data_IF_939568751385
#
_entry.id   IF_939568751385
#
_cell.length_a   1.000
_cell.length_b   1.000
_cell.length_c   1.000
_cell.angle_alpha   90.00
_cell.angle_beta   90.00
_cell.angle_gamma   90.00
#
_symmetry.space_group_name_H-M   'P 1'
#
loop_
_entity.id
_entity.type
_entity.pdbx_description
1 polymer ?
#
# COMPACT_ATOMS: atom_id res chain seq x y z
N UNK A 1 43.13 -6.26 -9.14
CA UNK A 1 42.41 -5.30 -9.99
C UNK A 1 41.10 -5.85 -10.23
N UNK A 2 41.00 -6.91 -10.04
CA UNK A 2 38.93 -7.37 -10.61
C UNK A 2 37.98 -6.69 -9.66
N UNK A 3 38.75 -6.41 -8.37
CA UNK A 3 37.83 -5.74 -6.91
C UNK A 3 37.62 -4.07 -7.21
N UNK A 4 38.60 -3.51 -8.36
CA UNK A 4 38.48 -2.29 -8.49
C UNK A 4 36.93 -1.82 -9.98
N UNK A 5 37.09 -3.04 -10.41
CA UNK A 5 36.10 -3.03 -11.56
C UNK A 5 35.07 -2.89 -11.11
N UNK A 6 34.66 -3.49 -10.33
CA UNK A 6 33.38 -3.92 -9.11
C UNK A 6 33.07 -2.82 -8.66
N UNK A 7 34.04 -2.25 -7.63
CA UNK A 7 33.52 -0.76 -7.32
C UNK A 7 33.46 0.43 -8.48
N UNK A 8 33.78 0.79 -9.53
CA UNK A 8 33.74 1.33 -10.45
C UNK A 8 32.12 0.94 -11.50
N UNK A 9 31.57 -0.01 -10.98
CA UNK A 9 30.35 -0.21 -11.39
C UNK A 9 29.46 0.05 -10.41
N UNK A 10 29.85 -0.05 -9.22
CA UNK A 10 28.33 0.26 -7.75
C UNK A 10 28.77 1.98 -8.11
N UNK A 11 29.78 2.45 -8.39
CA UNK A 11 29.96 4.11 -8.32
C UNK A 11 29.53 4.87 -9.50
N UNK A 12 28.84 4.65 -10.29
CA UNK A 12 28.60 4.77 -11.29
C UNK A 12 27.00 4.61 -11.45
N UNK A 13 26.85 3.55 -10.72
CA UNK A 13 25.06 3.61 -10.61
C UNK A 13 24.71 4.17 -9.25
N UNK A 14 25.27 4.37 -8.53
CA UNK A 14 25.29 5.83 -7.26
C UNK A 14 24.74 7.05 -8.00
N UNK A 15 24.83 7.47 -9.23
CA UNK A 15 24.48 8.69 -9.81
C UNK A 15 22.64 9.23 -10.24
N UNK A 16 22.47 7.82 -10.13
CA UNK A 16 20.72 7.58 -10.48
C UNK A 16 20.17 7.04 -9.03
N UNK A 17 18.71 8.21 -9.06
CA UNK A 17 17.78 8.22 -7.74
C UNK A 17 17.52 6.44 -7.59
N UNK A 18 18.06 5.92 -8.39
CA UNK A 18 16.87 4.36 -8.56
C UNK A 18 18.17 3.18 -8.14
N UNK A 19 17.45 2.25 -7.97
CA UNK A 19 17.49 1.06 -7.74
C UNK A 19 17.69 -0.03 -8.96
N UNK A 20 18.99 -0.58 -9.25
CA UNK A 20 18.57 -1.57 -10.67
C UNK A 20 18.21 -2.79 -9.84
N UNK A 21 17.29 -3.53 -11.06
CA UNK A 21 16.60 -4.55 -10.72
C UNK A 21 16.63 -5.59 -10.05
N UNK A 22 18.40 -5.91 -9.61
CA UNK A 22 19.24 -6.78 -8.91
C UNK A 22 18.90 -6.54 -7.12
N UNK A 23 19.32 -4.72 -7.26
CA UNK A 23 19.36 -4.28 -5.95
C UNK A 23 17.94 -4.29 -5.36
N UNK A 24 16.89 -3.73 -6.26
CA UNK A 24 15.83 -3.90 -5.77
C UNK A 24 15.06 -5.01 -5.24
N UNK A 25 15.24 -6.34 -6.17
CA UNK A 25 15.38 -7.99 -5.83
C UNK A 25 15.90 -8.14 -4.19
N UNK A 26 17.14 -7.77 -3.80
CA UNK A 26 17.99 -7.83 -2.79
C UNK A 26 17.30 -7.02 -1.32
N UNK A 27 16.90 -5.51 -1.85
CA UNK A 27 16.07 -5.02 -0.83
C UNK A 27 14.57 -5.15 -0.60
N UNK A 28 13.80 -6.11 -1.42
CA UNK A 28 12.59 -6.48 -0.86
C UNK A 28 12.88 -7.65 -0.03
N UNK A 29 14.26 -8.62 -0.14
CA UNK A 29 14.22 -9.49 0.48
C UNK A 29 14.12 -8.68 1.80
N UNK A 30 14.87 -8.26 2.06
CA UNK A 30 15.13 -7.48 3.22
C UNK A 30 14.04 -7.17 4.32
N UNK A 31 13.48 -6.02 3.06
CA UNK A 31 12.03 -5.79 3.78
C UNK A 31 11.00 -6.44 3.99
N UNK A 32 10.88 -7.82 3.54
CA UNK A 32 10.17 -9.08 3.88
C UNK A 32 11.01 -9.40 5.37
N UNK A 33 11.67 -9.49 5.77
CA UNK A 33 12.48 -9.94 7.03
C UNK A 33 12.05 -9.08 8.22
N UNK A 34 11.84 -7.75 7.38
CA UNK A 34 11.62 -6.34 8.58
C UNK A 34 10.22 -6.75 9.11
N UNK A 35 9.30 -6.98 7.57
CA UNK A 35 8.25 -7.24 8.06
C UNK A 35 7.45 -8.08 8.76
N UNK A 36 8.31 -8.96 8.44
CA UNK A 36 7.94 -10.70 9.52
C UNK A 36 8.20 -10.75 11.10
N UNK A 37 9.13 -9.71 11.01
CA UNK A 37 9.85 -9.39 12.58
C UNK A 37 9.14 -8.28 13.32
N UNK A 38 7.73 -7.37 12.45
CA UNK A 38 7.38 -6.72 12.85
C UNK A 38 6.17 -7.01 14.60
N UNK A 39 6.82 -5.94 15.25
CA UNK A 39 5.80 -6.71 17.08
C UNK A 39 4.24 -6.00 16.44
N UNK A 40 3.21 -6.94 17.27
CA UNK A 40 2.02 -7.05 17.08
C UNK A 40 1.50 -5.61 17.04
N UNK A 41 1.93 -4.92 18.07
CA UNK A 41 1.10 -3.79 18.38
C UNK A 41 1.34 -2.99 17.02
N UNK A 42 2.61 -2.46 16.92
CA UNK A 42 2.34 -1.42 15.62
C UNK A 42 2.14 -1.89 14.27
N UNK A 43 2.06 -3.73 13.97
CA UNK A 43 1.71 -3.94 13.04
C UNK A 43 -0.05 -3.70 12.96
N UNK A 44 -1.10 -3.93 14.07
CA UNK A 44 -1.94 -3.70 13.92
C UNK A 44 -2.34 -2.37 13.60
N UNK A 45 -1.71 -1.18 14.46
CA UNK A 45 -1.57 0.28 13.95
C UNK A 45 -1.72 0.48 12.81
N UNK A 46 -0.47 0.27 12.45
CA UNK A 46 -0.06 0.73 11.12
C UNK A 46 -0.96 -0.33 9.85
N UNK A 47 -1.61 -1.20 10.17
CA UNK A 47 -2.22 -2.22 9.39
C UNK A 47 -4.05 -1.27 9.18
N UNK A 48 -4.40 -0.97 10.54
CA UNK A 48 -5.54 -0.11 10.70
C UNK A 48 -5.59 1.20 9.83
N UNK A 49 -4.28 2.01 9.83
CA UNK A 49 -3.93 3.21 8.95
C UNK A 49 -3.71 2.72 7.54
N UNK A 50 -3.81 2.04 7.13
CA UNK A 50 -3.81 1.33 5.53
C UNK A 50 -5.10 0.93 5.55
N UNK A 51 -5.64 0.32 5.95
CA UNK A 51 -7.32 0.11 5.98
C UNK A 51 -7.81 1.90 5.27
N UNK A 52 -7.91 2.46 6.67
CA UNK A 52 -8.38 3.98 6.66
C UNK A 52 -7.67 4.35 5.30
N UNK A 53 -6.63 4.60 4.90
CA UNK A 53 -6.26 5.40 3.53
C UNK A 53 -6.52 4.92 2.56
N UNK A 54 -6.50 3.64 2.30
CA UNK A 54 -7.25 2.77 1.36
C UNK A 54 -8.72 3.14 0.82
N UNK A 55 -9.61 3.08 2.49
CA UNK A 55 -10.98 3.60 1.96
C UNK A 55 -11.01 4.88 1.61
N UNK A 56 -10.20 5.69 2.26
CA UNK A 56 -10.60 7.11 1.68
C UNK A 56 -10.14 7.38 -0.16
N UNK A 57 -9.16 7.04 0.01
CA UNK A 57 -8.98 6.92 -1.49
C UNK A 57 -10.19 6.35 -2.70
N UNK A 58 -11.07 5.05 -2.08
CA UNK A 58 -11.99 4.42 -2.69
C UNK A 58 -13.07 5.63 -2.17
N UNK A 59 -13.45 6.37 -1.32
CA UNK A 59 -14.30 7.33 -1.43
C UNK A 59 -14.22 8.67 -1.80
N UNK A 60 -12.99 9.11 -1.90
CA UNK A 60 -13.17 10.08 -2.69
C UNK A 60 -13.38 9.79 -4.73
N UNK A 61 -12.90 8.44 -5.18
CA UNK A 61 -13.31 7.64 -6.19
C UNK A 61 -14.65 7.64 -6.34
N UNK A 62 -15.49 7.21 -5.35
CA UNK A 62 -16.85 6.85 -5.68
C UNK A 62 -17.56 8.66 -5.45
N UNK A 63 -17.00 9.25 -4.87
CA UNK A 63 -17.63 10.75 -4.94
C UNK A 63 -17.51 11.37 -6.02
N UNK A 64 -16.07 11.52 -6.64
CA UNK A 64 -15.69 12.13 -7.88
C UNK A 64 -16.21 11.54 -8.90
N UNK A 65 -17.04 10.19 -8.90
CA UNK A 65 -17.43 9.36 -10.17
C UNK A 65 -19.06 8.88 -10.15
N UNK A 66 -19.40 10.06 -8.79
CA UNK A 66 -20.99 9.85 -8.40
C UNK A 66 -21.90 10.09 -9.87
N UNK A 67 -21.28 11.56 -9.99
CA UNK A 67 -22.63 12.04 -11.53
C UNK A 67 -21.83 12.48 -12.69
N UNK A 68 -20.19 12.27 -12.27
CA UNK A 68 -19.19 12.43 -13.63
C UNK A 68 -19.86 11.99 -15.10
N UNK A 69 -20.05 10.87 -14.86
CA UNK A 69 -20.29 9.90 -16.18
C UNK A 69 -21.73 11.00 -16.88
N UNK A 70 -22.31 11.11 -16.53
CA UNK A 70 -23.48 11.88 -17.07
C UNK A 70 -22.92 13.10 -18.09
N UNK A 71 -22.11 13.83 -17.22
CA UNK A 71 -21.53 14.80 -18.05
C UNK A 71 -20.26 15.11 -18.87
N UNK A 72 -19.38 14.11 -18.97
CA UNK A 72 -18.53 13.56 -19.32
C UNK A 72 -17.80 12.52 -19.76
N UNK A 73 -19.45 11.53 -19.84
CA UNK A 73 -18.77 9.89 -20.28
C UNK A 73 -18.07 9.10 -19.10
N UNK A 74 -18.44 7.44 -19.37
CA UNK A 74 -18.19 6.99 -18.77
C UNK A 74 -16.38 6.46 -18.97
N UNK A 75 -15.94 6.95 -20.00
CA UNK A 75 -14.30 6.95 -19.89
C UNK A 75 -13.49 7.55 -19.14
N UNK A 76 -14.14 9.21 -19.32
CA UNK A 76 -13.43 10.26 -18.27
C UNK A 76 -13.44 10.00 -17.12
N UNK A 77 -15.13 9.14 -16.64
CA UNK A 77 -15.00 8.88 -15.38
C UNK A 77 -14.24 8.42 -14.62
N UNK A 78 -14.02 6.98 -15.23
CA UNK A 78 -13.06 6.16 -14.80
C UNK A 78 -11.40 6.42 -14.76
N UNK A 79 -10.90 7.20 -15.78
CA UNK A 79 -9.53 8.06 -15.81
C UNK A 79 -9.87 8.99 -14.10
N UNK A 80 -10.44 9.90 -13.84
CA UNK A 80 -10.49 10.49 -13.13
C UNK A 80 -10.67 9.86 -11.79
N UNK A 81 -11.70 8.65 -11.46
CA UNK A 81 -11.60 7.97 -10.49
C UNK A 81 -9.94 7.34 -10.34
N UNK A 82 -9.89 6.34 -11.13
CA UNK A 82 -8.40 5.73 -10.88
C UNK A 82 -7.12 6.86 -10.84
N UNK A 83 -7.21 8.25 -11.35
CA UNK A 83 -6.57 9.44 -10.59
C UNK A 83 -6.32 9.65 -9.32
N UNK A 84 -7.59 9.87 -8.96
CA UNK A 84 -7.79 9.89 -7.23
C UNK A 84 -7.53 9.10 -5.86
N UNK A 85 -8.28 8.25 -7.00
CA UNK A 85 -7.92 6.62 -6.07
C UNK A 85 -6.65 5.94 -5.89
N UNK A 86 -5.35 6.56 -6.36
CA UNK A 86 -4.22 6.62 -6.41
C UNK A 86 -3.49 7.59 -5.10
N UNK A 87 -4.41 8.70 -4.59
CA UNK A 87 -3.70 9.08 -3.90
C UNK A 87 -3.96 8.72 -2.14
N UNK A 88 -4.94 7.46 -2.30
CA UNK A 88 -5.17 6.55 -1.10
C UNK A 88 -3.90 5.72 -0.71
N UNK A 89 -3.08 4.78 -2.11
CA UNK A 89 -1.83 4.60 -2.04
C UNK A 89 -0.91 5.25 -1.63
N UNK A 90 -0.68 6.50 -2.22
CA UNK A 90 0.25 7.43 -1.95
C UNK A 90 0.56 7.70 0.10
N UNK A 91 -0.77 7.92 0.62
CA UNK A 91 -0.70 7.56 1.86
C UNK A 91 -0.37 6.91 2.21
N UNK A 92 -1.03 5.64 1.78
CA UNK A 92 0.11 4.22 2.90
C UNK A 92 1.34 3.99 2.74
N UNK A 93 1.80 4.79 0.96
CA UNK A 93 3.65 4.31 0.96
C UNK A 93 3.81 5.84 2.09
N UNK A 94 3.74 6.66 2.14
CA UNK A 94 4.50 7.86 2.52
C UNK A 94 4.40 7.93 4.39
N UNK A 95 2.89 7.09 4.84
CA UNK A 95 3.15 6.80 6.42
C UNK A 95 3.87 5.54 6.20
N UNK A 96 4.44 5.07 5.51
CA UNK A 96 4.90 4.00 5.97
C UNK A 96 4.03 2.45 6.76
N UNK A 97 2.72 2.90 6.40
CA UNK A 97 1.63 2.02 6.94
C UNK A 97 1.67 0.24 6.09
N UNK A 98 1.16 -0.50 7.01
CA UNK A 98 1.03 -2.01 6.79
C UNK A 98 0.28 -2.42 6.07
N UNK A 99 0.05 -2.49 4.52
CA UNK A 99 -0.51 -2.87 3.20
C UNK A 99 -0.84 -4.29 3.26
N UNK A 100 -1.73 -5.05 3.25
CA UNK A 100 -1.86 -6.68 2.74
C UNK A 100 -1.26 -6.58 1.78
N UNK A 101 -1.47 -6.34 0.30
CA UNK A 101 -1.16 -6.42 -0.78
C UNK A 101 0.21 -6.43 -0.94
N UNK A 102 0.97 -4.75 -0.08
CA UNK A 102 2.23 -4.75 -0.46
C UNK A 102 2.80 -5.78 0.37
N UNK A 103 2.61 -6.54 1.43
CA UNK A 103 2.99 -7.56 2.28
C UNK A 103 2.79 -8.77 2.03
N UNK A 104 2.67 -9.41 0.70
CA UNK A 104 2.26 -10.21 0.08
C UNK A 104 4.25 -10.25 -0.88
N UNK A 105 4.63 -9.67 -0.77
CA UNK A 105 6.16 -9.82 -1.25
C UNK A 105 6.96 -10.21 -0.56
N UNK A 106 6.66 -10.21 1.15
CA UNK A 106 7.58 -11.31 2.21
C UNK A 106 7.40 -12.85 1.53
N UNK A 107 6.80 -13.06 0.45
CA UNK A 107 7.08 -14.80 -0.04
C UNK A 107 8.29 -14.45 -0.75
N UNK A 108 9.25 -13.38 -1.34
CA UNK A 108 10.45 -13.34 -1.86
C UNK A 108 11.76 -13.54 -0.41
N UNK A 109 11.29 -13.82 1.19
CA UNK A 109 12.04 -13.91 1.79
C UNK A 109 11.80 -15.22 1.98
N UNK A 110 10.55 -15.95 2.43
CA UNK A 110 10.20 -17.48 2.43
C UNK A 110 11.43 -17.95 1.10
N UNK A 111 10.72 -17.33 0.04
CA UNK A 111 11.78 -18.12 -1.06
C UNK A 111 13.12 -18.34 -0.80
N UNK A 112 13.65 -17.30 -0.33
CA UNK A 112 15.11 -16.86 -0.28
C UNK A 112 15.71 -17.53 1.03
N UNK A 113 14.44 -18.29 1.75
CA UNK A 113 14.53 -18.62 3.41
C UNK A 113 15.17 -17.79 4.32
N UNK A 114 15.36 -16.54 4.33
CA UNK A 114 15.22 -15.32 5.17
C UNK A 114 14.22 -15.27 5.84
N UNK A 115 13.25 -16.01 5.31
CA UNK A 115 11.83 -15.58 6.59
C UNK A 115 11.09 -16.98 6.53
N UNK A 116 10.60 -17.46 7.78
CA UNK A 116 9.82 -18.83 7.40
C UNK A 116 8.44 -18.07 7.41
N UNK A 117 7.48 -19.66 6.63
CA UNK A 117 6.50 -19.29 6.62
C UNK A 117 5.86 -19.32 7.52
N UNK A 118 6.04 -19.43 8.54
CA UNK A 118 5.11 -18.70 9.94
C UNK A 118 5.11 -17.61 10.16
N UNK A 119 6.12 -17.07 10.01
CA UNK A 119 6.66 -15.40 10.54
C UNK A 119 5.75 -14.62 9.23
N UNK A 120 5.53 -15.15 7.76
CA UNK A 120 4.60 -14.60 6.64
C UNK A 120 3.35 -14.80 7.01
N UNK A 121 2.77 -15.96 7.30
CA UNK A 121 1.62 -15.85 7.73
C UNK A 121 1.10 -15.67 9.12
N UNK A 122 1.77 -15.36 9.85
CA UNK A 122 1.46 -14.43 10.73
C UNK A 122 1.50 -12.68 10.85
N UNK A 123 2.44 -12.45 10.04
CA UNK A 123 2.30 -11.42 9.27
C UNK A 123 0.77 -10.51 8.29
N UNK A 124 0.89 -11.89 7.25
CA UNK A 124 -0.52 -11.31 6.54
C UNK A 124 -1.62 -11.99 7.00
N UNK A 125 -2.01 -12.39 8.31
CA UNK A 125 -2.72 -12.49 8.90
C UNK A 125 -3.32 -11.25 9.49
N UNK A 126 -2.62 -10.56 10.60
CA UNK A 126 -2.48 -9.44 11.35
C UNK A 126 -2.81 -8.57 10.54
N UNK A 127 -2.00 -8.63 9.64
CA UNK A 127 -2.10 -6.78 8.38
C UNK A 127 -3.60 -7.31 8.09
N UNK A 128 -3.95 -7.97 7.36
CA UNK A 128 -5.16 -8.64 6.67
C UNK A 128 -6.22 -8.03 7.29
N UNK A 129 -6.29 -8.30 8.51
CA UNK A 129 -7.71 -8.23 10.10
C UNK A 129 -7.41 -6.44 10.33
N UNK A 130 -6.27 -5.83 10.41
CA UNK A 130 -6.31 -4.64 10.79
C UNK A 130 -6.18 -3.80 9.55
N UNK A 131 -6.38 -4.14 8.63
CA UNK A 131 -6.61 -3.59 7.19
C UNK A 131 -7.95 -3.27 7.07
N UNK A 132 -8.99 -4.80 7.47
CA UNK A 132 -10.08 -4.63 7.24
C UNK A 132 -11.22 -3.98 8.17
N UNK A 133 -10.18 -3.68 9.62
CA UNK A 133 -10.64 -2.92 10.81
C UNK A 133 -10.93 -1.34 10.82
N UNK A 134 -9.40 -1.47 10.18
CA UNK A 134 -9.19 0.02 9.64
C UNK A 134 -10.25 1.00 8.53
N UNK A 135 -10.65 0.08 7.61
CA UNK A 135 -11.81 0.22 6.39
C UNK A 135 -13.10 0.38 7.18
N UNK A 136 -13.18 -0.54 8.19
CA UNK A 136 -14.46 -0.47 8.87
C UNK A 136 -14.84 0.70 9.62
N UNK A 137 -13.25 0.97 10.10
CA UNK A 137 -13.54 2.59 11.02
C UNK A 137 -13.85 3.53 10.52
N UNK A 138 -13.10 3.64 9.09
CA UNK A 138 -13.45 4.52 8.21
C UNK A 138 -15.40 4.25 7.52
N UNK A 139 -15.65 3.34 7.25
CA UNK A 139 -17.24 2.86 7.08
C UNK A 139 -18.27 3.28 7.93
N UNK A 140 -17.48 3.56 9.36
CA UNK A 140 -18.71 3.72 10.48
C UNK A 140 -18.33 5.44 10.32
N UNK A 141 -17.55 6.08 10.40
CA UNK A 141 -17.03 7.65 10.35
C UNK A 141 -18.29 7.97 9.24
N UNK A 142 -17.96 7.74 7.89
CA UNK A 142 -19.15 7.99 6.84
C UNK A 142 -20.43 7.81 7.19
N UNK A 143 -20.88 6.58 7.77
CA UNK A 143 -21.94 6.88 7.95
C UNK A 143 -22.73 7.78 9.09
N UNK A 144 -21.89 8.16 9.89
CA UNK A 144 -22.37 8.99 10.53
C UNK A 144 -22.13 9.98 10.06
N UNK A 145 -21.13 10.65 9.37
CA UNK A 145 -21.15 11.61 8.56
C UNK A 145 -22.66 12.23 7.86
N UNK A 146 -23.28 11.61 7.51
CA UNK A 146 -23.95 11.63 6.58
C UNK A 146 -24.40 11.83 4.69
N UNK A 147 -22.60 11.51 4.60
CA UNK A 147 -21.96 12.15 3.04
C UNK A 147 -22.48 10.98 2.07
N UNK A 148 -22.62 9.69 2.59
CA UNK A 148 -23.70 8.49 1.80
C UNK A 148 -24.89 9.09 1.12
N UNK A 149 -25.84 10.70 2.21
CA UNK A 149 -27.13 10.93 1.44
C UNK A 149 -27.04 12.20 1.05
N UNK A 150 -25.78 12.28 0.63
CA UNK A 150 -25.37 13.80 -0.38
C UNK A 150 -26.53 13.95 -1.28
N UNK A 151 -27.21 12.74 -2.48
CA UNK A 151 -28.02 13.30 -3.57
C UNK A 151 -29.25 13.39 -2.39
N UNK A 152 -29.66 13.07 -1.54
CA UNK A 152 -31.14 13.36 -1.08
C UNK A 152 -31.31 14.80 -0.27
N UNK A 153 -30.71 16.06 -1.04
CA UNK A 153 -30.78 17.53 -0.79
C UNK A 153 -31.09 17.75 -1.89
N UNK A 154 -32.60 17.59 -2.23
CA UNK A 154 -33.17 17.94 -3.51
C UNK A 154 -33.12 19.69 -3.38
#
# INVERSE_FOLDING_TARGET
MRNSRHRLIQEGNRVSGFLSPEEVAEKVVQISKNKSELQVLPMLLLGMLAGVYIGFGAELCIMVTHDLPKYLGVGFAKFVGGSVFSVGLMLVVIAGAELFTGNCLILTGVLTGTVSIRGMMRNWFFVYVSNFAGSMLLVIIMYYSGLWRVDNFG
#
